data_IF_397466174422
#
_entry.id   IF_397466174422
#
_cell.length_a   1.000
_cell.length_b   1.000
_cell.length_c   1.000
_cell.angle_alpha   90.00
_cell.angle_beta   90.00
_cell.angle_gamma   90.00
#
_symmetry.space_group_name_H-M   'P 1'
#
loop_
_entity.id
_entity.type
_entity.pdbx_description
1 polymer ?
#
# COMPACT_ATOMS: atom_id res chain seq x y z
N UNK A 1 6.10 -0.98 0.66
CA UNK A 1 5.74 -0.22 1.45
C UNK A 1 6.57 0.81 1.91
N UNK A 2 5.87 2.07 2.64
CA UNK A 2 5.96 3.33 2.97
C UNK A 2 6.18 2.80 4.77
N UNK A 3 6.84 3.20 5.70
CA UNK A 3 7.15 3.04 6.82
C UNK A 3 5.81 4.42 7.59
N UNK A 4 5.78 3.89 8.74
CA UNK A 4 4.60 4.55 9.63
C UNK A 4 4.99 6.00 9.63
N UNK A 5 6.20 6.23 9.42
CA UNK A 5 6.73 7.74 9.94
C UNK A 5 6.88 8.16 8.10
N UNK A 6 6.88 7.76 7.64
CA UNK A 6 6.59 7.93 5.69
C UNK A 6 5.44 8.92 5.82
N UNK A 7 4.49 8.16 5.75
CA UNK A 7 3.13 7.64 5.85
C UNK A 7 2.62 9.16 6.33
N UNK A 8 3.23 9.31 7.88
CA UNK A 8 2.90 10.32 8.80
C UNK A 8 3.41 11.84 8.12
N UNK A 9 4.47 11.99 7.43
CA UNK A 9 5.60 12.84 7.45
C UNK A 9 4.64 13.49 5.89
N UNK A 10 4.04 12.32 4.61
CA UNK A 10 3.22 12.48 3.69
C UNK A 10 2.12 13.55 4.28
N UNK A 11 1.10 12.72 4.96
CA UNK A 11 -0.34 13.23 5.46
C UNK A 11 -0.10 14.53 6.01
N UNK A 12 0.72 15.05 7.06
CA UNK A 12 1.00 16.20 7.38
C UNK A 12 1.52 17.54 6.15
N UNK A 13 2.25 17.04 4.92
CA UNK A 13 1.94 17.73 3.88
C UNK A 13 0.50 18.03 3.13
N UNK A 14 0.06 16.96 2.91
CA UNK A 14 -1.16 16.90 1.94
C UNK A 14 -2.30 17.83 3.18
N UNK A 15 -2.00 17.74 4.31
CA UNK A 15 -2.99 18.37 5.65
C UNK A 15 -3.09 19.93 5.05
N UNK A 16 -1.29 20.10 5.08
CA UNK A 16 -0.96 21.69 5.08
C UNK A 16 -1.93 21.82 3.81
N UNK A 17 -1.89 21.48 2.62
CA UNK A 17 -1.78 22.14 1.48
C UNK A 17 -3.75 22.11 0.98
N UNK A 18 -4.31 20.94 1.75
CA UNK A 18 -6.25 20.95 2.48
C UNK A 18 -6.52 22.27 2.37
N UNK A 19 -6.02 22.37 4.08
CA UNK A 19 -6.64 23.66 4.76
C UNK A 19 -6.15 24.25 4.57
N UNK A 20 -4.92 24.95 3.28
CA UNK A 20 -4.85 26.29 2.89
C UNK A 20 -6.38 26.74 1.48
N UNK A 21 -5.92 25.65 1.05
CA UNK A 21 -7.42 25.34 -0.72
C UNK A 21 -8.47 25.56 -0.09
N UNK A 22 -8.66 24.80 1.57
CA UNK A 22 -10.13 25.14 2.12
C UNK A 22 -10.34 26.55 2.70
N UNK A 23 -9.60 27.53 3.04
CA UNK A 23 -9.67 28.60 3.38
C UNK A 23 -9.82 29.21 2.13
N UNK A 24 -8.39 29.42 1.07
CA UNK A 24 -8.99 29.75 -0.35
C UNK A 24 -10.14 29.67 -0.59
N UNK A 25 -11.05 28.52 -0.31
CA UNK A 25 -12.47 28.17 -0.92
C UNK A 25 -13.36 29.18 -0.08
N UNK A 26 -13.56 29.17 1.47
CA UNK A 26 -13.85 29.39 2.21
C UNK A 26 -14.26 31.23 1.62
N UNK A 27 -12.72 31.99 0.92
CA UNK A 27 -12.74 33.31 1.01
C UNK A 27 -13.78 33.64 -0.09
N UNK A 28 -13.42 32.62 -1.16
CA UNK A 28 -14.13 33.16 -2.41
C UNK A 28 -15.80 32.48 -2.91
N UNK A 29 -16.15 31.60 -1.75
CA UNK A 29 -17.29 31.01 -1.60
C UNK A 29 -18.51 31.79 -0.11
N UNK A 30 -17.74 32.34 0.75
CA UNK A 30 -17.98 32.86 1.51
C UNK A 30 -19.84 33.36 1.22
N UNK A 31 -20.16 34.24 0.32
CA UNK A 31 -21.64 34.33 0.47
C UNK A 31 -22.13 33.14 -0.52
N UNK A 32 -21.67 32.07 -1.00
CA UNK A 32 -22.18 31.15 -1.48
C UNK A 32 -22.61 30.01 -0.46
N UNK A 33 -21.61 29.84 0.79
CA UNK A 33 -21.83 28.77 2.25
C UNK A 33 -23.13 29.33 3.60
N UNK A 34 -24.35 30.67 2.57
CA UNK A 34 -25.17 30.84 2.72
C UNK A 34 -26.32 30.47 2.18
N UNK A 35 -25.97 29.63 1.27
CA UNK A 35 -27.47 28.90 0.85
C UNK A 35 -27.19 27.60 0.93
N UNK A 36 -27.62 27.14 1.41
CA UNK A 36 -27.71 25.60 2.25
C UNK A 36 -28.41 24.96 0.88
N UNK A 37 -29.26 24.89 -0.27
CA UNK A 37 -29.56 24.05 -0.75
C UNK A 37 -28.65 23.99 -2.60
N UNK A 38 -27.59 23.69 -2.92
CA UNK A 38 -27.07 23.72 -3.98
C UNK A 38 -25.72 22.91 -3.87
N UNK A 39 -25.44 21.89 -2.71
CA UNK A 39 -23.85 21.32 -2.88
C UNK A 39 -24.08 19.79 -2.82
N UNK A 40 -25.06 19.35 -4.01
CA UNK A 40 -25.00 17.91 -4.00
C UNK A 40 -23.60 17.00 -4.06
N UNK A 41 -22.70 17.83 -3.86
CA UNK A 41 -21.12 17.22 -3.87
C UNK A 41 -19.82 18.24 -3.22
N UNK A 42 -19.36 18.55 -2.18
CA UNK A 42 -18.74 19.32 -2.08
C UNK A 42 -17.45 19.38 -3.09
N UNK A 43 -16.90 20.30 -3.77
CA UNK A 43 -16.19 20.43 -4.84
C UNK A 43 -15.44 19.88 -4.12
N UNK A 44 -14.82 18.47 -5.26
CA UNK A 44 -13.37 17.34 -4.62
C UNK A 44 -12.20 18.52 -5.73
N UNK A 45 -11.03 17.60 -4.47
CA UNK A 45 -9.67 18.34 -5.87
C UNK A 45 -8.87 16.77 -5.78
N UNK A 46 -8.36 16.54 -6.26
CA UNK A 46 -7.08 15.66 -6.06
C UNK A 46 -6.13 16.12 -5.29
N UNK A 47 -6.10 15.48 -4.70
CA UNK A 47 -4.53 15.94 -3.43
C UNK A 47 -3.72 14.93 -3.41
N UNK A 48 -3.68 13.79 -4.08
CA UNK A 48 -2.61 12.54 -3.87
C UNK A 48 -2.86 11.70 -5.16
N UNK A 49 -2.03 11.10 -5.42
CA UNK A 49 -1.75 9.87 -6.45
C UNK A 49 -1.14 8.87 -6.05
N UNK A 50 -1.56 7.70 -6.22
CA UNK A 50 -0.51 6.53 -6.06
C UNK A 50 -0.11 5.89 -7.54
N UNK A 51 1.35 5.12 -7.12
CA UNK A 51 1.69 4.10 -7.95
C UNK A 51 0.34 3.36 -8.75
N UNK A 52 0.77 3.52 -10.04
CA UNK A 52 -0.14 2.54 -10.52
C UNK A 52 0.27 1.24 -10.49
N UNK A 53 -0.76 0.57 -9.80
CA UNK A 53 -1.09 -0.63 -9.74
C UNK A 53 -1.01 -2.16 -10.59
N UNK A 54 -0.55 -3.15 -11.29
CA UNK A 54 -0.66 -4.27 -12.42
C UNK A 54 -0.98 -5.22 -11.70
N UNK A 55 -1.98 -6.25 -12.49
CA UNK A 55 -1.77 -7.36 -12.12
C UNK A 55 -2.10 -8.22 -13.60
N UNK A 56 -1.30 -9.09 -13.40
CA UNK A 56 -1.47 -10.24 -14.59
C UNK A 56 -2.58 -11.19 -14.05
N UNK A 57 -3.73 -11.03 -15.09
CA UNK A 57 -5.07 -12.85 -14.71
C UNK A 57 -4.99 -13.44 -15.62
N UNK A 58 -5.33 -14.56 -15.69
CA UNK A 58 -5.01 -15.56 -17.15
C UNK A 58 -6.58 -16.06 -17.08
N UNK A 59 -7.29 -15.41 -17.97
CA UNK A 59 -8.70 -15.29 -18.22
C UNK A 59 -8.55 -16.96 -19.30
N UNK A 60 -9.69 -17.64 -18.90
CA UNK A 60 -9.97 -18.80 -19.83
C UNK A 60 -11.14 -18.39 -20.60
N UNK A 61 -11.14 -18.38 -22.19
CA UNK A 61 -12.21 -17.85 -22.79
C UNK A 61 -11.84 -18.75 -24.11
N UNK A 62 -12.90 -19.98 -24.24
CA UNK A 62 -13.26 -20.79 -25.28
C UNK A 62 -12.39 -21.36 -25.12
N UNK A 63 -11.34 -21.84 -23.97
CA UNK A 63 -10.53 -23.03 -23.69
C UNK A 63 -9.00 -22.66 -24.32
N UNK A 64 -8.32 -21.36 -24.30
CA UNK A 64 -7.43 -21.03 -24.30
C UNK A 64 -7.30 -19.93 -22.71
N UNK A 65 -5.98 -20.00 -22.79
CA UNK A 65 -5.84 -18.52 -21.67
C UNK A 65 -4.95 -17.59 -22.23
N UNK A 66 -5.65 -16.93 -21.99
CA UNK A 66 -5.01 -15.33 -22.35
C UNK A 66 -4.53 -14.31 -21.03
N UNK A 67 -3.10 -14.09 -21.00
CA UNK A 67 -2.88 -13.18 -20.32
C UNK A 67 -3.39 -11.54 -20.19
N UNK A 68 -4.42 -11.43 -19.23
CA UNK A 68 -4.88 -10.03 -19.31
C UNK A 68 -4.03 -9.43 -18.18
N UNK A 69 -4.33 -8.09 -18.16
CA UNK A 69 -3.39 -6.96 -17.41
C UNK A 69 -4.34 -5.98 -16.79
N UNK A 70 -4.94 -6.10 -15.44
CA UNK A 70 -5.55 -5.19 -15.06
C UNK A 70 -4.42 -4.02 -14.14
N UNK A 71 -5.23 -2.65 -14.78
CA UNK A 71 -4.35 -1.97 -14.42
C UNK A 71 -5.48 -0.68 -13.39
N UNK A 72 -5.10 -0.55 -12.24
CA UNK A 72 -5.58 0.16 -11.15
C UNK A 72 -5.01 1.43 -11.18
N UNK A 73 -5.69 2.16 -10.84
CA UNK A 73 -5.54 3.82 -10.50
C UNK A 73 -6.35 4.26 -9.31
N UNK A 74 -5.20 4.83 -7.91
CA UNK A 74 -5.81 5.07 -6.79
C UNK A 74 -5.55 6.71 -6.46
N UNK A 75 -6.39 7.33 -6.46
CA UNK A 75 -6.13 8.73 -5.47
C UNK A 75 -7.23 9.09 -4.42
N UNK A 76 -6.31 9.81 -3.47
CA UNK A 76 -7.06 10.93 -2.51
C UNK A 76 -7.70 12.21 -3.31
N UNK A 77 -8.67 11.91 -3.24
CA UNK A 77 -9.62 13.87 -3.06
C UNK A 77 -9.92 13.86 -1.66
N UNK A 78 -9.76 15.56 -2.07
CA UNK A 78 -10.32 16.44 -0.54
C UNK A 78 -11.58 17.01 -0.87
N UNK A 79 -12.41 16.68 -0.35
CA UNK A 79 -14.04 17.32 -0.20
C UNK A 79 -13.53 18.36 0.87
N UNK A 80 -14.29 19.74 0.43
CA UNK A 80 -14.27 21.16 1.25
C UNK A 80 -15.59 21.17 1.93
N UNK A 81 -16.19 20.70 2.76
CA UNK A 81 -17.22 20.71 3.23
C UNK A 81 -17.07 22.17 4.31
N UNK A 82 -18.32 21.78 4.88
CA UNK A 82 -18.90 23.28 5.72
C UNK A 82 -17.14 23.38 7.26
N UNK A 83 -17.07 22.27 7.62
CA UNK A 83 -16.67 22.99 9.15
C UNK A 83 -15.37 22.07 8.96
N UNK A 84 -14.88 21.11 8.46
CA UNK A 84 -13.73 20.19 7.75
C UNK A 84 -13.39 19.63 7.37
N UNK A 85 -12.62 19.44 6.54
CA UNK A 85 -11.82 18.69 5.04
C UNK A 85 -12.77 17.29 5.82
N UNK A 86 -13.40 16.51 4.33
CA UNK A 86 -13.28 15.06 4.02
C UNK A 86 -12.16 14.64 3.43
N UNK A 87 -11.67 13.41 3.47
CA UNK A 87 -11.12 12.85 2.38
C UNK A 87 -11.72 11.75 1.96
N UNK A 88 -11.22 11.11 0.66
CA UNK A 88 -12.13 10.48 -0.41
C UNK A 88 -10.67 9.22 -0.87
N UNK A 89 -10.32 8.06 -0.06
CA UNK A 89 -10.09 7.60 -1.34
C UNK A 89 -10.43 6.82 -2.70
N UNK A 90 -10.07 7.40 -3.65
CA UNK A 90 -10.55 6.75 -5.16
C UNK A 90 -10.05 6.07 -6.13
N UNK A 91 -10.48 4.93 -6.43
CA UNK A 91 -9.86 3.69 -7.09
C UNK A 91 -10.75 3.47 -8.22
N UNK A 92 -9.75 3.59 -9.78
CA UNK A 92 -10.29 3.37 -11.43
C UNK A 92 -9.93 2.04 -11.38
N UNK A 93 -10.36 0.73 -12.01
CA UNK A 93 -9.90 0.32 -13.11
C UNK A 93 -9.91 -0.63 -14.47
N UNK A 94 -9.08 -0.88 -14.88
CA UNK A 94 -9.27 -1.49 -16.67
C UNK A 94 -8.67 -2.85 -16.74
N UNK A 95 -8.96 -3.80 -17.49
CA UNK A 95 -8.10 -4.84 -17.68
C UNK A 95 -8.08 -4.98 -18.98
N UNK A 96 -6.90 -5.04 -19.36
CA UNK A 96 -6.29 -5.04 -21.14
C UNK A 96 -5.87 -6.63 -21.47
N UNK A 97 -6.03 -6.71 -22.92
CA UNK A 97 -5.70 -7.61 -23.48
C UNK A 97 -4.20 -7.39 -23.64
N UNK A 98 -3.29 -8.55 -23.85
CA UNK A 98 -1.74 -8.53 -24.80
C UNK A 98 -1.36 -7.34 -25.32
N UNK A 99 -2.71 -7.12 -27.02
CA UNK A 99 -2.63 -5.86 -27.19
C UNK A 99 -3.22 -4.82 -27.36
N UNK A 100 -3.27 -5.03 -25.96
CA UNK A 100 -3.79 -3.33 -25.03
C UNK A 100 -5.36 -2.96 -25.46
N UNK A 101 -5.92 -4.00 -26.25
CA UNK A 101 -7.42 -3.43 -26.21
C UNK A 101 -8.15 -3.90 -24.91
N UNK A 102 -8.94 -2.72 -23.71
CA UNK A 102 -9.73 -2.93 -22.82
C UNK A 102 -10.73 -3.64 -23.41
N UNK A 103 -10.78 -4.50 -22.27
CA UNK A 103 -11.95 -5.62 -22.43
C UNK A 103 -12.87 -5.63 -21.33
N UNK A 104 -12.43 -4.71 -19.60
CA UNK A 104 -13.26 -4.49 -19.10
C UNK A 104 -12.78 -3.23 -18.80
N UNK A 105 -13.56 -2.36 -17.61
CA UNK A 105 -13.39 -1.16 -17.04
C UNK A 105 -14.43 -0.99 -16.30
N UNK A 106 -13.76 -0.23 -15.08
CA UNK A 106 -14.77 0.14 -13.69
C UNK A 106 -14.65 1.89 -13.69
N UNK A 107 -15.40 2.44 -13.93
CA UNK A 107 -15.45 3.99 -13.25
C UNK A 107 -14.92 4.14 -12.19
N UNK A 108 -14.69 5.39 -12.22
CA UNK A 108 -13.88 6.06 -10.71
C UNK A 108 -15.00 5.81 -9.76
N UNK A 109 -14.61 5.02 -8.52
CA UNK A 109 -15.43 5.07 -7.34
C UNK A 109 -14.81 5.32 -6.15
N UNK A 110 -15.66 5.72 -5.02
CA UNK A 110 -15.35 5.92 -4.10
C UNK A 110 -15.37 4.53 -2.90
N UNK A 111 -14.08 4.62 -2.57
CA UNK A 111 -13.47 2.94 -1.90
C UNK A 111 -13.54 3.30 -0.49
N UNK A 112 -12.78 4.62 0.05
CA UNK A 112 -12.90 4.62 1.18
C UNK A 112 -13.19 6.16 2.05
N UNK A 113 -13.48 6.59 3.00
CA UNK A 113 -13.71 7.80 3.43
C UNK A 113 -13.10 7.87 5.05
N UNK A 114 -12.14 9.21 4.99
CA UNK A 114 -12.29 9.69 6.12
C UNK A 114 -11.58 10.81 6.84
N UNK A 115 -11.90 11.59 8.09
CA UNK A 115 -11.40 13.10 8.33
C UNK A 115 -9.96 12.85 8.46
N UNK A 116 -8.64 11.66 8.17
CA UNK A 116 -7.94 11.67 8.24
C UNK A 116 -7.07 10.97 6.65
N UNK A 117 -6.44 12.33 6.81
CA UNK A 117 -5.58 11.74 5.46
C UNK A 117 -4.70 10.83 5.81
N UNK A 118 -4.08 10.26 7.04
CA UNK A 118 -2.78 9.85 7.21
C UNK A 118 -3.71 8.08 6.90
N UNK A 119 -4.72 8.08 7.51
CA UNK A 119 -5.77 6.65 7.33
C UNK A 119 -6.05 6.12 5.78
N UNK A 120 -6.24 7.37 4.92
CA UNK A 120 -6.55 7.17 3.54
C UNK A 120 -5.40 6.75 2.40
N UNK A 121 -3.88 7.13 3.54
CA UNK A 121 -2.73 7.03 3.25
C UNK A 121 -2.28 5.60 3.25
N UNK A 122 -2.30 5.22 4.24
CA UNK A 122 -1.82 3.93 4.65
C UNK A 122 -2.97 2.97 4.06
N UNK A 123 -4.01 2.89 3.62
CA UNK A 123 -5.08 2.19 2.98
C UNK A 123 -4.28 2.06 1.64
N UNK A 124 -4.53 2.97 1.06
CA UNK A 124 -3.84 3.14 -0.50
C UNK A 124 -2.44 2.42 -0.46
N UNK A 125 -2.05 2.83 0.28
CA UNK A 125 -0.59 2.25 0.20
C UNK A 125 -0.55 0.98 0.72
N UNK A 126 -1.11 0.20 1.75
CA UNK A 126 -1.80 -1.25 1.90
C UNK A 126 -1.79 -1.95 0.74
N UNK A 127 -2.85 -1.09 -0.31
CA UNK A 127 -3.89 -1.73 -1.24
C UNK A 127 -2.56 -1.86 -2.26
N UNK A 128 -1.84 -1.00 -2.63
CA UNK A 128 -0.65 -1.05 -3.80
C UNK A 128 0.17 -2.13 -3.66
N UNK A 129 0.72 -2.38 -2.13
CA UNK A 129 1.49 -3.20 -1.93
C UNK A 129 0.83 -4.22 -2.03
N UNK A 130 -0.54 -4.93 -1.37
CA UNK A 130 -0.77 -6.15 -1.87
C UNK A 130 -1.01 -6.64 -3.49
N UNK A 131 -1.38 -5.56 -3.89
CA UNK A 131 -1.41 -5.94 -5.65
C UNK A 131 0.05 -5.88 -5.64
N UNK A 132 0.91 -5.27 -5.82
CA UNK A 132 2.66 -5.88 -5.77
C UNK A 132 3.16 -7.24 -5.72
N UNK A 133 2.54 -7.41 -4.33
CA UNK A 133 3.01 -8.44 -3.54
C UNK A 133 2.19 -9.90 -4.12
N UNK A 134 0.88 -9.75 -4.13
CA UNK A 134 0.19 -10.41 -4.98
C UNK A 134 0.72 -10.95 -6.44
N UNK A 135 0.90 -10.17 -6.93
CA UNK A 135 1.28 -10.45 -8.59
C UNK A 135 2.80 -11.23 -8.54
N UNK A 136 3.39 -10.75 -7.26
CA UNK A 136 5.20 -11.51 -7.52
C UNK A 136 4.90 -13.04 -6.60
N UNK A 137 3.74 -13.20 -5.61
CA UNK A 137 3.38 -14.49 -5.53
C UNK A 137 2.56 -15.15 -6.64
N UNK A 138 1.66 -14.72 -7.13
CA UNK A 138 1.18 -15.34 -8.20
C UNK A 138 2.23 -16.41 -8.90
N UNK A 139 3.06 -16.17 -9.48
CA UNK A 139 4.46 -17.28 -9.90
C UNK A 139 4.81 -18.24 -8.96
N UNK A 140 4.89 -18.57 -7.97
CA UNK A 140 5.51 -19.49 -6.99
C UNK A 140 3.96 -20.02 -6.61
N UNK A 141 2.80 -19.74 -6.76
CA UNK A 141 1.90 -20.31 -6.11
C UNK A 141 1.48 -21.07 -7.11
N UNK A 142 1.30 -20.76 -8.61
CA UNK A 142 1.10 -21.66 -10.04
C UNK A 142 1.74 -22.60 -9.96
N UNK A 143 3.59 -22.40 -9.74
CA UNK A 143 4.64 -23.58 -9.81
C UNK A 143 4.13 -24.79 -8.49
N UNK A 144 3.55 -24.49 -7.55
CA UNK A 144 3.65 -25.24 -6.16
C UNK A 144 1.86 -25.78 -6.96
N UNK A 145 1.44 -25.35 -7.52
CA UNK A 145 -0.47 -26.42 -8.23
C UNK A 145 0.38 -27.06 -9.04
N UNK A 146 0.52 -26.91 -10.08
CA UNK A 146 2.01 -28.01 -10.95
C UNK A 146 2.60 -28.85 -10.53
N UNK A 147 3.59 -28.42 -9.33
CA UNK A 147 4.41 -29.61 -8.89
C UNK A 147 4.26 -29.24 -7.73
N UNK A 148 3.72 -29.89 -6.57
CA UNK A 148 3.26 -30.68 -5.38
C UNK A 148 4.50 -31.23 -4.32
N UNK A 149 5.52 -31.09 -5.34
CA UNK A 149 6.62 -31.92 -4.55
C UNK A 149 6.89 -31.77 -3.50
N UNK A 150 8.33 -32.10 -2.59
CA UNK A 150 8.88 -31.17 -1.70
C UNK A 150 9.89 -30.59 -1.75
N UNK A 151 10.58 -30.70 -3.46
CA UNK A 151 11.36 -30.01 -3.87
C UNK A 151 11.08 -28.86 -4.30
N UNK A 152 9.96 -29.15 -4.72
CA UNK A 152 9.40 -27.57 -5.24
C UNK A 152 9.02 -26.73 -4.05
N UNK A 153 8.25 -27.36 -2.94
CA UNK A 153 7.98 -26.48 -1.90
C UNK A 153 9.36 -26.07 -0.85
N UNK A 154 10.52 -26.74 -1.35
CA UNK A 154 11.73 -25.76 -0.41
C UNK A 154 12.27 -24.55 -1.68
N UNK A 155 12.42 -24.66 -2.61
CA UNK A 155 11.80 -24.01 -3.59
C UNK A 155 11.52 -22.59 -3.47
N UNK A 156 10.30 -23.01 -3.09
CA UNK A 156 8.88 -21.27 -3.00
C UNK A 156 9.48 -21.22 -1.85
N UNK A 157 9.76 -21.61 -0.40
CA UNK A 157 10.12 -21.07 0.46
C UNK A 157 11.31 -20.08 0.38
N UNK A 158 12.62 -20.30 -0.33
CA UNK A 158 13.54 -19.53 -1.27
C UNK A 158 13.57 -18.22 -1.91
N UNK A 159 12.39 -18.46 -2.47
CA UNK A 159 11.83 -17.83 -3.31
C UNK A 159 10.98 -16.97 -2.90
N UNK A 160 9.96 -17.01 -1.47
CA UNK A 160 9.33 -16.35 -1.22
C UNK A 160 9.88 -15.37 0.24
N UNK A 161 11.05 -15.55 0.36
CA UNK A 161 11.82 -15.24 1.71
C UNK A 161 12.50 -14.05 0.51
N UNK A 162 12.88 -14.39 -0.75
CA UNK A 162 13.62 -13.35 -1.71
C UNK A 162 11.98 -11.89 -2.09
N UNK A 163 11.02 -12.79 -1.66
CA UNK A 163 9.76 -11.69 -2.57
C UNK A 163 9.84 -10.28 -1.61
N UNK A 164 9.91 -11.03 0.29
CA UNK A 164 9.50 -9.87 1.72
C UNK A 164 10.60 -9.89 2.02
N UNK A 165 12.14 -9.74 1.17
CA UNK A 165 13.46 -8.82 1.88
C UNK A 165 13.37 -9.50 3.36
N UNK A 166 13.15 -10.85 3.27
CA UNK A 166 13.37 -11.51 4.86
C UNK A 166 14.86 -11.59 5.35
N UNK A 167 16.07 -11.27 4.08
CA UNK A 167 17.48 -10.90 4.62
C UNK A 167 17.15 -9.78 5.88
N UNK A 168 16.90 -8.43 4.68
CA UNK A 168 16.99 -7.34 5.83
C UNK A 168 16.33 -7.46 7.48
N UNK A 169 15.50 -8.50 7.48
CA UNK A 169 14.85 -8.58 8.89
C UNK A 169 15.76 -8.63 10.16
N UNK A 170 15.46 -8.66 11.44
CA UNK A 170 15.83 -8.97 12.51
C UNK A 170 15.40 -10.40 13.05
N UNK A 171 16.53 -10.89 13.74
CA UNK A 171 16.81 -12.35 13.63
C UNK A 171 15.36 -13.34 14.45
N UNK A 172 14.69 -12.23 14.83
CA UNK A 172 13.81 -12.69 15.90
C UNK A 172 12.18 -12.55 14.74
N UNK A 173 12.61 -11.53 14.07
CA UNK A 173 11.31 -11.57 12.33
C UNK A 173 11.50 -12.61 11.84
N UNK A 174 12.87 -12.47 10.81
CA UNK A 174 13.79 -13.83 10.16
C UNK A 174 12.72 -15.06 10.89
N UNK A 175 12.77 -15.13 12.33
CA UNK A 175 11.98 -16.84 12.86
C UNK A 175 10.59 -17.00 12.17
N UNK A 176 9.82 -15.47 13.31
CA UNK A 176 8.71 -15.72 12.86
C UNK A 176 7.77 -15.61 10.93
N UNK A 177 9.16 -15.18 10.41
CA UNK A 177 8.57 -14.82 8.81
C UNK A 177 8.61 -16.40 7.97
N UNK A 178 9.47 -16.84 8.39
CA UNK A 178 10.11 -18.52 8.44
C UNK A 178 8.74 -18.85 9.12
N UNK A 179 8.32 -19.18 10.14
CA UNK A 179 7.02 -19.97 10.69
C UNK A 179 5.77 -19.36 10.03
N UNK A 180 5.78 -17.82 9.24
CA UNK A 180 4.61 -17.54 8.33
C UNK A 180 4.57 -18.38 6.98
N UNK A 181 5.97 -18.26 6.62
CA UNK A 181 5.82 -18.90 4.73
C UNK A 181 6.02 -20.46 5.33
N UNK A 182 5.99 -21.58 6.01
CA UNK A 182 5.41 -22.39 6.41
C UNK A 182 3.73 -22.92 6.54
N UNK A 183 3.31 -22.03 7.56
CA UNK A 183 2.31 -22.03 7.09
C UNK A 183 1.42 -21.51 6.42
N UNK A 184 1.42 -21.03 5.64
CA UNK A 184 1.23 -20.42 3.91
C UNK A 184 1.20 -21.98 3.13
N UNK A 185 2.54 -22.05 3.22
CA UNK A 185 2.95 -23.25 2.40
C UNK A 185 1.92 -24.76 2.84
N UNK A 186 1.46 -24.90 4.02
CA UNK A 186 0.62 -26.00 4.65
C UNK A 186 -0.66 -25.31 4.54
N UNK A 187 -0.92 -24.37 3.87
CA UNK A 187 -2.60 -24.25 4.18
C UNK A 187 -2.92 -23.97 5.07
N UNK A 188 -2.07 -23.50 6.50
CA UNK A 188 -2.86 -23.23 7.57
C UNK A 188 -3.06 -21.29 7.81
N UNK A 189 -2.23 -20.84 6.40
CA UNK A 189 -2.53 -19.45 6.49
C UNK A 189 -2.86 -18.78 4.81
N UNK A 190 -4.36 -18.42 4.78
CA UNK A 190 -4.06 -17.84 3.39
C UNK A 190 -3.30 -16.87 2.83
N UNK A 191 -3.28 -16.66 1.88
CA UNK A 191 -2.65 -15.35 0.58
C UNK A 191 -2.76 -14.56 1.53
N UNK A 192 -4.09 -13.90 2.00
CA UNK A 192 -4.61 -12.17 2.20
C UNK A 192 -3.89 -12.27 3.47
N UNK A 193 -3.91 -13.31 4.60
CA UNK A 193 -3.49 -12.89 6.08
C UNK A 193 -1.80 -12.99 5.76
N UNK A 194 -0.94 -13.78 4.73
CA UNK A 194 0.45 -13.95 5.10
C UNK A 194 0.63 -12.34 4.39
N UNK A 195 -0.03 -11.60 3.14
CA UNK A 195 -0.03 -10.33 2.68
C UNK A 195 0.05 -9.65 3.54
N UNK A 196 -0.62 -9.64 4.59
CA UNK A 196 -1.13 -8.27 5.97
C UNK A 196 -0.27 -8.59 6.82
N UNK A 197 0.33 -9.80 7.13
CA UNK A 197 1.37 -9.54 8.51
C UNK A 197 2.78 -9.11 7.51
N UNK A 198 2.84 -9.40 6.46
CA UNK A 198 4.41 -8.65 5.87
C UNK A 198 4.15 -7.41 5.89
N UNK A 199 2.59 -6.89 5.20
CA UNK A 199 2.88 -5.30 5.19
C UNK A 199 2.69 -4.65 6.44
N UNK A 200 1.91 -5.17 7.57
CA UNK A 200 2.18 -4.64 9.02
C UNK A 200 3.71 -4.33 10.02
N UNK A 201 4.54 -5.66 9.28
CA UNK A 201 5.91 -5.67 9.73
C UNK A 201 6.29 -4.58 8.79
N UNK A 202 6.56 -4.70 7.99
CA UNK A 202 7.08 -3.52 7.19
C UNK A 202 6.88 -2.04 7.28
N UNK A 203 5.45 -1.75 7.42
CA UNK A 203 4.58 -0.48 7.89
C UNK A 203 5.42 -0.16 9.33
N UNK A 204 5.25 -0.99 10.42
CA UNK A 204 5.72 -0.99 11.77
C UNK A 204 7.54 -0.86 11.96
N UNK A 205 8.35 -0.89 10.95
CA UNK A 205 9.68 -1.00 10.63
C UNK A 205 10.21 0.54 11.17
N UNK A 206 10.88 0.25 12.31
CA UNK A 206 11.53 1.65 12.72
C UNK A 206 12.76 1.52 11.79
N UNK A 207 12.82 2.87 10.95
CA UNK A 207 13.78 3.28 10.71
C UNK A 207 15.18 3.36 11.37
N UNK A 208 16.27 2.14 10.67
CA UNK A 208 17.42 2.19 11.56
C UNK A 208 18.08 3.57 12.14
N UNK A 209 17.31 4.28 12.85
CA UNK A 209 18.56 5.58 12.87
C UNK A 209 19.54 5.24 13.84
N UNK A 210 20.59 5.44 13.19
CA UNK A 210 22.35 5.62 13.83
C UNK A 210 22.20 5.42 14.89
N UNK A 211 21.86 4.12 15.55
CA UNK A 211 22.21 4.00 16.96
C UNK A 211 23.92 3.44 17.45
N UNK A 212 24.23 4.12 16.35
CA UNK A 212 26.04 4.25 16.53
C UNK A 212 26.77 5.21 16.85
N UNK A 213 26.05 6.37 17.07
CA UNK A 213 26.74 8.09 17.48
C UNK A 213 26.43 8.57 18.69
N UNK A 214 26.55 7.62 20.07
CA UNK A 214 26.47 8.27 21.27
C UNK A 214 27.33 7.14 22.13
N UNK A 215 28.18 6.54 21.69
CA UNK A 215 28.74 5.97 23.15
C UNK A 215 30.52 5.62 22.74
N UNK A 216 31.01 6.86 22.16
CA UNK A 216 32.28 7.23 22.64
C UNK A 216 32.34 8.78 22.64
N UNK A 217 32.50 8.67 24.26
CA UNK A 217 32.83 10.01 25.30
C UNK A 217 33.25 10.14 26.37
N UNK A 218 33.90 9.24 26.35
CA UNK A 218 34.91 9.06 28.12
C UNK A 218 35.85 8.10 27.71
N UNK A 219 36.84 8.97 27.93
CA UNK A 219 38.57 8.30 27.61
C UNK A 219 38.58 8.90 29.18
N UNK A 220 38.66 7.70 29.93
CA UNK A 220 39.56 8.03 31.15
C UNK A 220 40.67 7.89 30.84
N UNK A 221 41.14 9.32 31.00
CA UNK A 221 42.87 9.60 31.93
C UNK A 221 42.79 9.25 33.27
N UNK A 222 43.30 7.61 33.29
CA UNK A 222 44.10 7.44 34.25
C UNK A 222 44.91 7.82 34.15
N UNK A 223 45.87 9.58 35.11
CA UNK A 223 47.06 10.01 35.28
C UNK A 223 47.90 9.10 36.16
N UNK A 224 48.81 8.54 36.06
CA UNK A 224 50.26 8.30 36.36
C UNK A 224 50.97 8.93 36.87
N UNK A 225 51.37 10.14 37.49
CA UNK A 225 51.99 10.41 37.62
C UNK A 225 52.39 11.88 39.17
#
# INVERSE_FOLDING_TARGET
MKTHHEIQVEAQQIDAVTRRQLDEWRQRNADALLSAESLSRPATRVLFSFPLSRRTNHRSNGGVTEPHTQLTWRWIEGGFGRDQPEYYLVEEWAETTPTRGIVDQVDAFVDSTSDSVEELLFEGYKQVEEDALAERLTPVINRLEEDPSADAALAAIADIESIFDAPNLSPAERIRTKAEIRAFLAGRMDAIDFIDAVIERQYHREPARETMAEHRGQRLLIGES
#
